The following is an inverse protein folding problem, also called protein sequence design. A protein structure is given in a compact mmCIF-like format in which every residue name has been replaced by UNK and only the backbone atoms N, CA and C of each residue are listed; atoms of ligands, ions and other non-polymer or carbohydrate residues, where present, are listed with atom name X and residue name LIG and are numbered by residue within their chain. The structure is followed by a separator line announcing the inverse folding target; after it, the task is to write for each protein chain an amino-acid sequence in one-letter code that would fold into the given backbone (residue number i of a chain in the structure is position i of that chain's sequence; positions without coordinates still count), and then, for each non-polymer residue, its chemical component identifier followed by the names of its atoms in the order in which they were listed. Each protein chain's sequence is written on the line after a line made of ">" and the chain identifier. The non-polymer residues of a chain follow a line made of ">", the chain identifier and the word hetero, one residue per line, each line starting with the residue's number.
data_IF_066338390013
#
_entry.id   IF_066338390013
#
_cell.length_a   1.000
_cell.length_b   1.000
_cell.length_c   1.000
_cell.angle_alpha   90.00
_cell.angle_beta   90.00
_cell.angle_gamma   90.00
#
_symmetry.space_group_name_H-M   'P 1'
#
loop_
_entity.id
_entity.type
_entity.pdbx_description
1 polymer ?
#
# COMPACT_ATOMS: atom_id res chain seq x y z
N UNK A 1 25.27 45.51 41.99
CA UNK A 1 23.96 45.65 41.16
C UNK A 1 24.30 45.58 39.90
N UNK A 2 24.35 44.64 39.08
CA UNK A 2 24.03 44.37 37.71
C UNK A 2 22.82 44.20 36.67
N UNK A 3 22.62 45.16 36.17
CA UNK A 3 21.55 45.45 34.99
C UNK A 3 21.67 44.40 34.25
N UNK A 4 21.08 43.10 33.90
CA UNK A 4 20.75 41.98 32.58
C UNK A 4 19.56 42.21 31.84
N UNK A 5 20.22 42.97 30.49
CA UNK A 5 19.46 43.66 29.60
C UNK A 5 18.76 42.28 28.80
N UNK A 6 17.76 41.48 28.71
CA UNK A 6 16.96 40.74 28.44
C UNK A 6 17.23 41.34 26.81
N UNK A 7 18.02 40.33 25.76
CA UNK A 7 17.80 40.84 24.37
C UNK A 7 16.93 39.34 23.89
N UNK A 8 15.73 40.04 23.74
CA UNK A 8 14.58 39.14 23.07
C UNK A 8 15.60 38.82 21.04
N UNK A 9 15.76 37.41 21.31
CA UNK A 9 16.03 37.34 20.01
C UNK A 9 14.70 36.84 19.33
N UNK A 10 14.38 37.45 18.09
CA UNK A 10 13.26 37.16 16.93
C UNK A 10 13.99 35.60 16.37
N UNK A 11 13.24 34.52 16.59
CA UNK A 11 13.43 33.00 16.02
C UNK A 11 12.84 33.29 14.27
N UNK A 12 13.79 32.96 13.10
CA UNK A 12 13.27 33.19 12.19
C UNK A 12 11.55 32.39 11.83
N UNK A 13 10.91 32.82 11.36
CA UNK A 13 9.89 32.20 11.27
C UNK A 13 9.96 30.88 9.74
N UNK A 14 10.82 29.77 10.12
CA UNK A 14 10.72 28.34 9.28
C UNK A 14 9.23 28.46 8.97
N UNK A 15 8.76 28.98 7.47
CA UNK A 15 7.79 28.13 6.85
C UNK A 15 8.31 26.70 6.32
N UNK A 16 7.65 25.84 7.56
CA UNK A 16 7.99 24.26 7.32
C UNK A 16 6.45 24.07 5.98
N UNK A 17 6.87 24.24 5.03
CA UNK A 17 6.48 23.72 3.24
C UNK A 17 5.65 22.06 3.72
N UNK A 18 4.86 21.74 4.03
CA UNK A 18 3.97 20.13 4.05
C UNK A 18 5.00 19.61 3.36
N UNK A 19 5.35 18.43 3.30
CA UNK A 19 5.52 17.64 2.60
C UNK A 19 5.03 16.97 1.94
N UNK A 20 5.63 17.60 0.34
CA UNK A 20 3.84 17.24 -0.46
C UNK A 20 3.82 16.05 -0.37
N UNK A 21 2.01 15.15 -0.01
CA UNK A 21 2.33 14.00 -0.12
C UNK A 21 2.43 13.22 -1.45
N UNK A 22 3.22 12.52 -2.10
CA UNK A 22 2.72 11.78 -3.03
C UNK A 22 1.84 11.89 -3.58
N UNK A 23 0.53 11.99 -4.53
CA UNK A 23 -0.96 11.86 -4.66
C UNK A 23 -0.32 10.50 -4.98
N UNK A 24 -1.24 9.65 -4.49
CA UNK A 24 -1.84 8.42 -4.67
C UNK A 24 -1.81 7.49 -6.13
N UNK A 25 -1.56 6.85 -7.06
CA UNK A 25 -1.47 6.36 -7.98
C UNK A 25 -2.87 6.55 -8.15
N UNK A 26 -3.68 6.83 -9.34
CA UNK A 26 -5.35 6.82 -9.57
C UNK A 26 -5.75 5.63 -9.85
N UNK A 27 -6.43 5.46 -8.77
CA UNK A 27 -7.27 3.87 -8.65
C UNK A 27 -6.81 3.04 -10.32
N UNK A 28 -6.41 2.26 -10.13
CA UNK A 28 -7.33 1.36 -11.18
C UNK A 28 -8.53 2.23 -11.79
N UNK A 29 -8.76 2.74 -13.04
CA UNK A 29 -9.91 2.51 -13.48
C UNK A 29 -10.02 0.93 -13.46
N UNK A 30 -11.70 0.55 -13.31
CA UNK A 30 -12.19 -1.04 -13.65
C UNK A 30 -10.94 -1.37 -14.16
N UNK A 31 -10.81 -1.15 -15.48
CA UNK A 31 -9.64 -1.15 -16.53
C UNK A 31 -8.26 -1.23 -16.28
N UNK A 32 -7.91 -0.87 -15.82
CA UNK A 32 -6.25 -0.08 -15.65
C UNK A 32 -5.75 -0.95 -13.99
N UNK A 33 -4.27 -0.96 -14.01
CA UNK A 33 -3.57 -1.26 -13.04
C UNK A 33 -2.04 -0.38 -13.14
N UNK A 34 -1.77 0.40 -12.04
CA UNK A 34 -0.71 1.03 -11.70
C UNK A 34 0.47 0.15 -11.24
N UNK A 35 1.42 0.30 -12.39
CA UNK A 35 3.40 -0.69 -11.58
C UNK A 35 4.04 0.25 -12.47
N UNK A 36 5.05 -0.18 -11.62
CA UNK A 36 6.58 0.94 -12.37
C UNK A 36 7.42 -0.20 -12.99
N UNK A 37 7.38 0.49 -13.80
CA UNK A 37 7.95 -0.04 -15.15
C UNK A 37 9.37 0.56 -15.25
N UNK A 38 10.14 -0.47 -15.26
CA UNK A 38 11.49 -0.40 -15.27
C UNK A 38 12.20 0.57 -16.43
N UNK A 39 13.25 1.14 -16.74
CA UNK A 39 13.80 1.77 -17.20
C UNK A 39 14.96 1.36 -17.54
N UNK A 40 15.73 0.94 -18.75
CA UNK A 40 17.34 0.76 -19.28
C UNK A 40 18.28 1.43 -17.98
N UNK A 41 18.23 1.98 -16.87
CA UNK A 41 18.89 2.26 -16.42
C UNK A 41 19.00 1.70 -15.19
N UNK A 42 17.94 0.76 -14.59
CA UNK A 42 17.87 0.49 -13.21
C UNK A 42 16.86 1.46 -12.48
N UNK A 43 15.85 2.13 -13.31
CA UNK A 43 15.01 3.48 -12.42
C UNK A 43 13.81 2.72 -12.51
N UNK A 44 12.77 3.14 -11.87
CA UNK A 44 11.51 2.69 -12.43
C UNK A 44 10.77 3.80 -12.51
N UNK A 45 9.31 3.72 -13.10
CA UNK A 45 8.74 4.85 -13.47
C UNK A 45 6.99 4.68 -13.14
N UNK A 46 6.44 5.05 -12.63
CA UNK A 46 5.07 4.82 -12.57
C UNK A 46 4.26 5.19 -13.76
N UNK A 47 4.02 3.93 -14.41
CA UNK A 47 2.77 3.69 -15.31
C UNK A 47 1.25 3.42 -14.97
N UNK A 48 0.57 3.70 -15.67
CA UNK A 48 -0.83 3.05 -15.62
C UNK A 48 -0.96 2.45 -17.05
N UNK A 49 -1.52 0.63 -16.92
CA UNK A 49 -1.57 -0.06 -18.09
C UNK A 49 -3.17 -0.88 -17.69
N UNK A 50 -3.55 -1.03 -19.23
CA UNK A 50 -5.00 -1.84 -18.73
C UNK A 50 -4.71 -3.29 -18.43
N UNK A 51 -5.64 -3.76 -17.63
CA UNK A 51 -5.42 -5.24 -16.70
C UNK A 51 -5.06 -5.88 -18.28
N UNK A 52 -5.72 -6.38 -19.75
CA UNK A 52 -5.20 -6.51 -19.98
C UNK A 52 -4.23 -6.64 -20.91
N UNK A 53 -3.46 -5.37 -20.92
CA UNK A 53 -1.80 -5.45 -21.27
C UNK A 53 -0.73 -6.32 -19.71
N UNK A 54 -1.49 -5.97 -18.48
CA UNK A 54 -0.68 -6.15 -17.52
C UNK A 54 0.04 -7.72 -17.58
N UNK A 55 -0.78 -8.87 -18.07
CA UNK A 55 0.35 -9.88 -18.47
C UNK A 55 1.95 -9.36 -19.00
N UNK A 56 1.41 -8.25 -20.39
CA UNK A 56 2.90 -8.44 -21.14
C UNK A 56 3.72 -7.69 -20.30
N UNK A 57 3.29 -6.92 -19.37
CA UNK A 57 4.38 -5.84 -18.82
C UNK A 57 4.88 -7.12 -17.33
N UNK A 58 3.90 -7.84 -16.87
CA UNK A 58 4.53 -8.59 -15.32
C UNK A 58 5.04 -10.08 -15.74
N UNK A 59 5.65 -10.51 -16.79
CA UNK A 59 5.97 -11.67 -17.48
C UNK A 59 5.32 -13.12 -16.81
N UNK A 60 6.31 -13.88 -16.20
CA UNK A 60 5.67 -14.77 -15.71
C UNK A 60 6.25 -14.68 -13.98
N UNK A 61 5.44 -14.73 -13.06
CA UNK A 61 5.61 -15.04 -11.66
C UNK A 61 5.78 -13.83 -10.99
N UNK A 62 5.22 -12.60 -11.80
CA UNK A 62 5.08 -11.12 -11.23
C UNK A 62 6.30 -10.65 -11.25
N UNK A 63 7.71 -11.15 -11.87
CA UNK A 63 8.81 -10.34 -12.17
C UNK A 63 8.78 -10.09 -13.76
N UNK A 64 8.58 -8.74 -14.12
CA UNK A 64 8.07 -8.31 -15.48
C UNK A 64 9.35 -8.98 -16.57
N UNK A 65 8.85 -9.45 -17.72
CA UNK A 65 9.71 -10.11 -18.83
C UNK A 65 10.49 -9.14 -19.38
N UNK A 66 10.01 -7.84 -18.70
CA UNK A 66 11.09 -6.13 -19.23
C UNK A 66 10.89 -5.50 -18.15
N UNK A 67 11.54 -6.35 -16.63
CA UNK A 67 11.48 -5.83 -15.38
C UNK A 67 10.40 -4.68 -14.40
N UNK A 68 9.12 -4.86 -15.12
CA UNK A 68 8.09 -4.47 -14.37
C UNK A 68 7.61 -4.74 -13.40
N UNK A 69 7.72 -3.80 -12.03
CA UNK A 69 6.90 -4.80 -10.59
C UNK A 69 5.73 -3.88 -10.03
N UNK A 70 5.04 -4.41 -9.36
CA UNK A 70 4.10 -3.64 -8.63
C UNK A 70 4.73 -2.84 -6.78
N UNK A 71 4.19 -1.48 -7.02
CA UNK A 71 4.27 -1.08 -5.60
C UNK A 71 4.26 -1.19 -4.67
N UNK A 72 5.23 -1.89 -3.88
CA UNK A 72 5.41 -2.69 -2.76
C UNK A 72 6.54 -3.65 -2.90
N UNK A 73 6.71 -4.33 -4.04
CA UNK A 73 7.29 -5.27 -4.53
C UNK A 73 8.64 -5.26 -4.36
N UNK A 74 8.98 -6.27 -3.40
CA UNK A 74 10.83 -6.46 -3.08
C UNK A 74 11.19 -6.79 -4.26
N UNK A 75 12.76 -5.64 -4.37
CA UNK A 75 13.66 -5.81 -4.76
C UNK A 75 14.96 -5.46 -3.69
N UNK A 76 15.68 -6.63 -4.26
CA UNK A 76 17.12 -7.14 -3.30
C UNK A 76 16.22 -6.94 -2.14
N UNK A 77 16.96 -6.17 -0.79
CA UNK A 77 16.80 -5.90 1.06
C UNK A 77 15.75 -4.64 0.60
N UNK A 78 15.45 -3.92 -0.53
CA UNK A 78 14.56 -2.46 -0.35
C UNK A 78 13.17 -3.20 -0.97
N UNK A 79 12.28 -1.91 -0.48
CA UNK A 79 10.72 -2.09 -1.54
C UNK A 79 10.99 -1.20 -2.48
N UNK A 80 9.57 -1.39 -3.88
CA UNK A 80 9.47 -0.12 -5.02
C UNK A 80 8.41 0.73 -4.22
N UNK A 81 8.58 1.89 -3.98
CA UNK A 81 7.44 2.95 -3.37
C UNK A 81 5.89 3.02 -4.19
N UNK A 82 4.87 3.66 -3.75
CA UNK A 82 3.90 4.26 -4.86
C UNK A 82 4.82 5.22 -6.09
N UNK A 83 5.67 5.87 -5.75
CA UNK A 83 6.49 6.66 -6.37
C UNK A 83 7.63 6.09 -7.20
N UNK A 84 7.61 4.60 -6.99
CA UNK A 84 8.75 4.12 -7.76
C UNK A 84 9.95 4.34 -7.16
N UNK A 85 10.06 4.86 -6.03
CA UNK A 85 11.22 4.70 -5.51
C UNK A 85 11.70 3.29 -5.33
N UNK A 86 13.09 3.47 -4.78
CA UNK A 86 13.40 2.29 -3.95
C UNK A 86 13.46 2.28 -2.81
N UNK A 87 13.11 2.39 -1.66
CA UNK A 87 13.13 2.51 -0.17
C UNK A 87 13.29 1.61 0.56
N UNK A 88 13.77 2.11 1.85
CA UNK A 88 14.04 1.05 3.42
C UNK A 88 12.61 1.25 3.63
N UNK A 89 11.80 0.13 3.34
CA UNK A 89 11.04 -0.37 4.23
C UNK A 89 10.92 -1.34 5.18
N UNK A 90 10.09 -1.31 5.82
CA UNK A 90 9.87 -2.63 6.52
C UNK A 90 8.29 -3.11 6.05
N UNK A 91 7.78 -4.67 6.34
CA UNK A 91 7.02 -4.78 5.93
C UNK A 91 5.99 -5.05 7.50
N UNK A 92 4.79 -4.94 7.83
CA UNK A 92 4.25 -4.83 8.16
C UNK A 92 2.37 -5.84 8.11
N UNK A 93 2.16 -6.77 8.95
CA UNK A 93 1.87 -8.01 8.64
C UNK A 93 0.26 -8.11 9.29
N UNK A 94 -0.68 -8.80 9.69
CA UNK A 94 -2.12 -9.00 9.94
C UNK A 94 -1.86 -10.77 10.73
N UNK A 95 -2.50 -10.87 11.68
CA UNK A 95 -2.58 -12.12 12.07
C UNK A 95 -3.03 -13.08 10.49
N UNK A 96 -3.42 -14.18 10.31
CA UNK A 96 -4.55 -15.10 9.32
C UNK A 96 -6.03 -14.01 9.68
N UNK A 97 -6.88 -13.99 8.69
CA UNK A 97 -7.93 -13.10 8.60
C UNK A 97 -8.58 -14.01 7.88
N UNK A 98 -9.86 -15.09 8.10
CA UNK A 98 -10.75 -15.53 8.37
C UNK A 98 -11.87 -14.38 7.34
N UNK A 99 -12.18 -14.06 6.41
CA UNK A 99 -12.69 -12.77 5.73
C UNK A 99 -14.05 -13.54 5.17
N UNK A 100 -15.04 -13.17 5.07
CA UNK A 100 -16.59 -13.67 5.00
C UNK A 100 -16.60 -12.76 3.33
N UNK A 101 -17.29 -13.58 2.32
CA UNK A 101 -18.09 -13.36 1.27
C UNK A 101 -18.68 -12.17 1.18
N UNK A 102 -18.58 -11.39 0.39
CA UNK A 102 -18.74 -9.50 -0.11
C UNK A 102 -19.91 -9.38 0.24
N UNK A 103 -20.16 -8.69 1.20
CA UNK A 103 -21.88 -8.18 1.61
C UNK A 103 -21.74 -8.92 2.87
N UNK A 104 -20.71 -9.92 3.19
CA UNK A 104 -21.04 -10.10 4.97
C UNK A 104 -21.23 -9.78 5.88
N UNK A 105 -20.96 -8.72 5.96
CA UNK A 105 -19.70 -7.85 6.88
C UNK A 105 -18.62 -8.62 6.97
N UNK A 106 -17.59 -8.62 7.82
CA UNK A 106 -16.74 -9.48 7.61
C UNK A 106 -16.12 -9.66 6.83
N UNK A 107 -16.37 -8.36 5.66
CA UNK A 107 -15.49 -8.98 4.49
C UNK A 107 -14.38 -7.94 4.26
N UNK A 108 -14.19 -7.27 5.36
CA UNK A 108 -12.88 -6.72 5.34
C UNK A 108 -11.92 -6.73 6.44
N UNK A 109 -10.41 -6.49 5.76
CA UNK A 109 -9.44 -7.05 6.62
C UNK A 109 -8.55 -5.48 6.81
N UNK A 110 -7.73 -5.48 7.53
CA UNK A 110 -7.14 -3.91 7.34
C UNK A 110 -5.12 -4.46 8.48
N UNK A 111 -4.47 -4.08 7.90
CA UNK A 111 -3.18 -4.22 8.69
C UNK A 111 -2.32 -2.66 8.78
N UNK A 112 -1.86 -1.89 9.68
CA UNK A 112 -1.64 -0.40 10.02
C UNK A 112 -0.23 -0.80 10.00
N UNK A 113 0.44 0.57 9.71
CA UNK A 113 2.04 0.69 9.47
C UNK A 113 2.28 0.94 10.94
N UNK A 114 3.74 0.76 11.27
CA UNK A 114 4.10 1.12 12.93
C UNK A 114 3.74 2.32 13.33
N UNK A 115 3.88 2.64 14.47
CA UNK A 115 4.21 3.99 14.55
C UNK A 115 5.17 4.54 14.14
N UNK A 116 5.15 6.13 13.69
CA UNK A 116 5.93 6.99 12.87
C UNK A 116 6.51 6.15 11.58
N UNK A 117 5.75 5.65 11.05
CA UNK A 117 5.52 4.71 9.55
C UNK A 117 4.34 5.62 8.52
N UNK A 118 4.79 5.40 7.32
CA UNK A 118 3.40 5.97 7.04
C UNK A 118 3.77 4.61 5.19
N UNK A 119 2.68 4.20 4.79
CA UNK A 119 2.21 3.11 3.42
C UNK A 119 2.81 3.92 2.34
N UNK A 120 3.72 2.70 1.64
CA UNK A 120 3.55 2.94 0.39
C UNK A 120 3.75 1.69 -0.59
N UNK A 121 2.89 0.77 -0.12
CA UNK A 121 3.18 -0.22 -0.72
C UNK A 121 1.93 -1.19 -0.31
N UNK A 122 1.63 -2.70 -0.63
CA UNK A 122 1.19 -3.44 0.80
C UNK A 122 0.48 -4.69 -0.56
N UNK A 123 -0.54 -5.67 -0.06
CA UNK A 123 -1.36 -6.05 -0.43
C UNK A 123 -1.85 -7.47 0.26
N UNK A 124 -2.08 -8.40 -0.22
CA UNK A 124 -2.64 -9.85 0.83
C UNK A 124 -1.82 -11.12 -0.13
N UNK A 125 -1.22 -11.98 0.75
CA UNK A 125 -1.09 -13.90 0.64
C UNK A 125 -2.42 -14.48 0.88
N UNK A 126 -2.98 -15.23 -0.08
CA UNK A 126 -3.79 -16.06 0.16
C UNK A 126 -3.16 -17.31 1.22
N UNK A 127 -4.24 -17.75 2.16
CA UNK A 127 -4.01 -19.04 2.73
C UNK A 127 -4.33 -20.17 2.40
N UNK A 128 -4.08 -21.04 1.91
CA UNK A 128 -4.56 -22.14 1.52
C UNK A 128 -5.11 -23.07 2.33
N UNK A 129 -6.54 -23.22 2.25
CA UNK A 129 -7.00 -24.63 2.80
C UNK A 129 -6.55 -25.87 2.71
N UNK A 130 -5.97 -26.45 3.12
CA UNK A 130 -5.52 -28.06 2.92
C UNK A 130 -6.76 -29.13 2.41
N UNK A 131 -7.82 -28.70 3.02
CA UNK A 131 -8.58 -29.62 2.74
C UNK A 131 -9.47 -29.43 1.47
N UNK A 132 -9.20 -28.34 0.85
CA UNK A 132 -9.82 -27.65 -0.18
C UNK A 132 -8.48 -28.14 -1.39
N UNK A 133 -8.93 -28.81 -2.44
CA UNK A 133 -7.93 -28.99 -3.74
C UNK A 133 -7.42 -27.59 -4.23
N UNK A 134 -6.10 -27.53 -3.84
CA UNK A 134 -6.07 -26.33 -4.70
C UNK A 134 -6.35 -25.31 -5.95
N UNK A 135 -5.96 -26.16 -6.95
CA UNK A 135 -6.75 -25.98 -8.25
C UNK A 135 -8.28 -25.17 -8.36
N UNK A 136 -8.68 -24.95 -6.92
CA UNK A 136 -10.55 -24.25 -6.51
C UNK A 136 -10.00 -23.60 -5.81
N UNK A 137 -9.02 -23.10 -5.21
CA UNK A 137 -8.68 -22.12 -4.52
C UNK A 137 -7.79 -20.67 -5.07
N UNK A 138 -8.87 -19.64 -5.80
CA UNK A 138 -8.41 -18.81 -6.38
C UNK A 138 -8.97 -17.49 -5.30
N UNK A 139 -8.11 -16.57 -5.38
CA UNK A 139 -8.39 -15.56 -4.38
C UNK A 139 -9.79 -14.59 -5.17
N UNK A 140 -10.59 -14.24 -4.36
CA UNK A 140 -11.77 -13.22 -5.00
C UNK A 140 -11.63 -12.15 -4.50
N UNK A 141 -10.54 -11.56 -4.14
CA UNK A 141 -10.15 -10.31 -3.68
C UNK A 141 -11.32 -9.22 -4.41
N UNK A 142 -12.26 -8.14 -3.64
CA UNK A 142 -12.90 -7.17 -4.71
C UNK A 142 -11.93 -5.46 -4.58
N UNK A 143 -11.27 -5.46 -3.35
CA UNK A 143 -10.50 -4.59 -3.36
C UNK A 143 -9.39 -4.85 -2.62
N UNK A 144 -8.02 -4.35 -2.79
CA UNK A 144 -7.03 -4.15 -1.96
C UNK A 144 -6.24 -2.65 -2.51
N UNK A 145 -6.16 -2.27 -1.30
CA UNK A 145 -5.83 -0.43 -1.70
C UNK A 145 -4.99 0.50 -0.50
N UNK A 146 -3.84 0.91 -0.27
CA UNK A 146 -3.65 1.74 0.79
C UNK A 146 -4.99 2.73 1.63
N UNK A 147 -4.59 2.30 2.80
CA UNK A 147 -5.45 2.97 3.87
C UNK A 147 -4.85 4.63 4.12
N UNK A 148 -5.04 5.27 3.24
CA UNK A 148 -4.20 6.76 3.21
C UNK A 148 -5.02 7.87 2.64
N UNK A 149 -4.80 9.29 2.91
CA UNK A 149 -5.74 10.17 2.59
C UNK A 149 -5.49 10.29 1.36
N UNK A 150 -6.90 10.71 0.55
CA UNK A 150 -7.22 10.47 -0.81
C UNK A 150 -7.01 8.97 -1.03
N UNK A 151 -7.57 7.72 -0.63
CA UNK A 151 -7.47 6.46 -0.93
C UNK A 151 -8.91 6.52 -1.73
N UNK A 152 -8.39 5.47 -2.48
CA UNK A 152 -9.64 5.17 -3.83
C UNK A 152 -10.46 4.72 -3.49
N UNK A 153 -10.98 4.06 -2.78
CA UNK A 153 -12.46 4.12 -2.23
C UNK A 153 -13.23 5.35 -1.86
N UNK A 154 -12.19 5.85 -1.43
CA UNK A 154 -12.50 7.68 -0.29
C UNK A 154 -13.63 6.77 0.78
N UNK A 155 -12.84 5.67 1.58
CA UNK A 155 -13.29 5.38 2.58
C UNK A 155 -12.37 6.14 4.17
N UNK A 156 -10.88 6.18 3.35
CA UNK A 156 -9.86 6.44 4.79
C UNK A 156 -10.80 7.65 5.20
N UNK A 157 -10.64 8.10 6.77
CA UNK A 157 -9.93 7.25 7.77
C UNK A 157 -10.58 5.94 7.97
N UNK A 158 -12.29 5.94 7.87
CA UNK A 158 -13.14 5.08 8.24
C UNK A 158 -13.38 3.95 7.39
N UNK A 159 -13.27 2.90 7.68
CA UNK A 159 -13.91 1.67 7.16
C UNK A 159 -14.57 0.67 7.72
N UNK A 160 -15.15 -0.36 7.52
CA UNK A 160 -16.33 -0.69 8.19
C UNK A 160 -15.84 -1.44 9.11
N UNK A 161 -14.88 -1.65 9.54
CA UNK A 161 -14.21 -2.58 10.65
C UNK A 161 -12.89 -1.99 11.45
N UNK A 162 -12.67 -0.54 10.61
CA UNK A 162 -11.55 -0.18 11.60
C UNK A 162 -11.30 1.48 10.60
N UNK A 163 -10.98 2.04 11.81
CA UNK A 163 -11.11 3.94 11.80
C UNK A 163 -9.47 3.84 11.90
N UNK A 164 -8.81 4.00 11.03
CA UNK A 164 -7.33 4.79 10.85
C UNK A 164 -7.19 6.37 12.17
N UNK A 165 -6.35 6.29 13.31
CA UNK A 165 -6.22 7.83 13.55
C UNK A 165 -5.06 8.23 12.92
N UNK A 166 -5.70 9.43 12.12
CA UNK A 166 -4.64 10.46 11.70
C UNK A 166 -3.55 10.77 12.34
N UNK A 167 -1.93 10.87 12.07
CA UNK A 167 -1.64 10.55 11.00
C UNK A 167 -1.73 9.24 10.59
N UNK A 168 -2.02 8.00 11.30
CA UNK A 168 -2.05 6.86 10.95
C UNK A 168 -2.32 5.79 9.61
N UNK A 169 -1.44 5.41 8.51
CA UNK A 169 -1.63 4.72 7.27
C UNK A 169 -1.47 3.03 7.59
N UNK A 170 -1.94 2.60 6.63
CA UNK A 170 -1.74 1.12 6.47
C UNK A 170 -2.27 0.00 4.81
N UNK A 171 -2.69 -0.66 5.09
CA UNK A 171 -2.93 -0.99 4.17
C UNK A 171 -4.59 -2.26 4.26
N UNK A 172 -5.86 -2.15 3.31
CA UNK A 172 -7.13 -2.64 3.51
C UNK A 172 -7.44 -3.70 2.39
N UNK A 173 -8.44 -4.52 2.59
CA UNK A 173 -8.26 -5.63 1.86
C UNK A 173 -9.72 -5.61 1.89
N UNK A 174 -11.27 -5.88 0.95
CA UNK A 174 -12.25 -6.38 0.95
C UNK A 174 -12.27 -7.67 0.35
N UNK A 175 -12.82 -8.82 0.66
CA UNK A 175 -12.96 -10.07 0.19
C UNK A 175 -14.08 -10.12 -1.10
N UNK A 176 -13.69 -10.50 -1.55
CA UNK A 176 -15.06 -10.88 -2.72
C UNK A 176 -16.03 -12.44 -2.59
N UNK A 177 -16.25 -12.19 -3.84
CA UNK A 177 -17.47 -13.45 -3.47
C UNK A 177 -17.32 -14.71 -2.57
N UNK A 178 -16.48 -14.84 -2.50
CA UNK A 178 -16.33 -16.23 -1.93
C UNK A 178 -15.20 -16.26 -0.34
N UNK A 179 -15.23 -16.62 0.73
CA UNK A 179 -15.12 -16.71 1.63
C UNK A 179 -13.54 -16.84 1.26
N UNK A 180 -12.54 -16.86 2.25
CA UNK A 180 -11.39 -16.75 2.34
C UNK A 180 -9.79 -16.42 3.43
N UNK A 181 -9.30 -17.50 3.80
CA UNK A 181 -8.15 -16.68 4.89
C UNK A 181 -7.12 -16.03 3.93
N UNK A 182 -6.76 -15.02 4.70
CA UNK A 182 -6.08 -14.02 3.81
C UNK A 182 -4.46 -13.80 5.10
N UNK A 183 -3.44 -13.38 4.62
CA UNK A 183 -2.72 -12.20 5.72
C UNK A 183 -2.42 -11.37 4.88
N UNK A 184 -2.85 -10.09 5.20
CA UNK A 184 -2.73 -8.83 4.58
C UNK A 184 -1.50 -7.93 5.09
N UNK A 185 -0.86 -7.33 4.34
CA UNK A 185 0.42 -6.77 4.70
C UNK A 185 0.70 -5.14 4.03
N UNK A 186 1.48 -4.38 4.99
CA UNK A 186 1.62 -3.26 4.13
C UNK A 186 3.04 -3.23 4.44
N UNK A 187 3.51 -2.26 3.03
CA UNK A 187 5.29 -1.84 3.16
C UNK A 187 5.10 -0.64 3.79
N UNK A 188 6.08 -0.01 4.93
CA UNK A 188 6.10 1.37 5.38
C UNK A 188 7.18 1.63 5.36
N UNK A 189 7.26 3.05 5.53
CA UNK A 189 8.56 3.92 5.40
C UNK A 189 8.43 4.55 6.39
N UNK A 190 9.49 4.85 6.82
CA UNK A 190 10.08 6.14 8.10
C UNK A 190 9.92 7.15 7.28
N UNK A 191 9.85 8.21 7.67
CA UNK A 191 9.47 9.88 7.26
C UNK A 191 10.66 10.56 6.61
#
# INVERSE_FOLDING_TARGET
>A
MIVALFVVGMLPAGGNAAPKVPKAPKAPNENKVSICHTRGNGKYTLISVAKSALPAHMGVEGIGGHGDVYPGTPVLDKYVGYDCAVVDAQRAESAELALGASGSGTDWGSVSCPGGTTVVGGGYEFVPDPTVPDVTQASAVAMSEAAQPGSDSKLYPVYPYYTYTPPETGWVVQNGATAQTLIIYAICVAP
#
